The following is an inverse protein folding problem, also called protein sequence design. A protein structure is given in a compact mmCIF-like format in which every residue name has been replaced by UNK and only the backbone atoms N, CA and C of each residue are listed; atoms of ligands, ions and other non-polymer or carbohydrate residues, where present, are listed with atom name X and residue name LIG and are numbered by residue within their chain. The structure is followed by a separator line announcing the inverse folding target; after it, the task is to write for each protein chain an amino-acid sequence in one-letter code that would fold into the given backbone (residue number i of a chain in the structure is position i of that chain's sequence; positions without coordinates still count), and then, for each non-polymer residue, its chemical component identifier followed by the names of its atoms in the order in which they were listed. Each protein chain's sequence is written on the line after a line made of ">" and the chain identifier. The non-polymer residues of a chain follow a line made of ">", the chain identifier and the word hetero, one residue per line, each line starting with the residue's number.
data_IF_941117566100
#
_entry.id   IF_941117566100
#
_cell.length_a   1.000
_cell.length_b   1.000
_cell.length_c   1.000
_cell.angle_alpha   90.00
_cell.angle_beta   90.00
_cell.angle_gamma   90.00
#
_symmetry.space_group_name_H-M   'P 1'
#
loop_
_entity.id
_entity.type
_entity.pdbx_description
1 polymer ?
#
# COMPACT_ATOMS: atom_id res chain seq x y z
N UNK A 1 -6.54 -27.49 -1.08
CA UNK A 1 -6.94 -26.32 -0.24
C UNK A 1 -7.98 -25.50 -1.17
N UNK A 2 -9.02 -24.78 -0.28
CA UNK A 2 -9.95 -24.49 -0.69
C UNK A 2 -9.33 -22.61 -0.97
N UNK A 3 -9.28 -21.61 -1.86
CA UNK A 3 -8.99 -20.53 -2.15
C UNK A 3 -9.73 -19.83 -2.16
N UNK A 4 -10.39 -18.49 -1.72
CA UNK A 4 -11.22 -17.61 -2.23
C UNK A 4 -10.38 -16.69 -2.96
N UNK A 5 -11.25 -16.95 -4.10
CA UNK A 5 -10.43 -15.26 -5.24
C UNK A 5 -11.74 -14.61 -5.35
N UNK A 6 -11.80 -13.12 -5.49
CA UNK A 6 -12.40 -12.03 -5.24
C UNK A 6 -12.05 -11.14 -6.38
N UNK A 7 -12.51 -11.27 -7.47
CA UNK A 7 -12.06 -10.54 -8.21
C UNK A 7 -11.63 -11.14 -9.45
N UNK A 8 -12.86 -11.75 -10.67
CA UNK A 8 -12.46 -12.06 -11.99
C UNK A 8 -12.12 -11.63 -13.05
N UNK A 9 -11.58 -10.20 -13.31
CA UNK A 9 -11.34 -9.38 -14.16
C UNK A 9 -10.31 -10.34 -15.05
N UNK A 10 -9.80 -9.08 -15.97
CA UNK A 10 -8.49 -9.39 -16.93
C UNK A 10 -7.67 -10.37 -15.93
N UNK A 11 -6.93 -9.68 -15.06
CA UNK A 11 -6.09 -9.88 -14.44
C UNK A 11 -6.08 -11.53 -13.39
N UNK A 12 -7.73 -11.21 -12.59
CA UNK A 12 -8.06 -12.16 -11.94
C UNK A 12 -8.23 -13.63 -12.61
N UNK A 13 -8.60 -13.69 -13.17
CA UNK A 13 -9.43 -14.38 -14.08
C UNK A 13 -8.13 -15.96 -14.73
N UNK A 14 -7.01 -15.55 -15.04
CA UNK A 14 -5.90 -16.05 -15.40
C UNK A 14 -5.29 -16.53 -13.86
N UNK A 15 -5.27 -15.84 -12.86
CA UNK A 15 -4.66 -16.13 -11.68
C UNK A 15 -5.33 -17.48 -11.44
N UNK A 16 -6.79 -16.76 -11.01
CA UNK A 16 -7.56 -18.25 -10.99
C UNK A 16 -7.62 -19.32 -11.50
N UNK A 17 -7.37 -19.31 -12.46
CA UNK A 17 -7.43 -20.88 -13.70
C UNK A 17 -6.24 -21.39 -13.30
N UNK A 18 -4.70 -20.91 -13.17
CA UNK A 18 -3.38 -21.21 -12.32
C UNK A 18 -3.30 -21.77 -11.20
N UNK A 19 -4.34 -21.24 -10.28
CA UNK A 19 -4.70 -22.05 -9.19
C UNK A 19 -5.58 -23.22 -9.41
N UNK A 20 -6.52 -23.04 -10.05
CA UNK A 20 -7.39 -24.60 -10.10
C UNK A 20 -6.92 -25.54 -10.71
N UNK A 21 -5.30 -24.78 -11.90
CA UNK A 21 -4.79 -26.24 -12.69
C UNK A 21 -3.87 -26.31 -11.52
N UNK A 22 -3.01 -25.68 -10.61
CA UNK A 22 -2.63 -26.36 -9.43
C UNK A 22 -3.32 -27.03 -8.70
N UNK A 23 -4.83 -27.60 -8.81
CA UNK A 23 -5.45 -28.64 -7.87
C UNK A 23 -5.86 -27.92 -6.96
N UNK A 24 -5.79 -26.77 -6.65
CA UNK A 24 -6.91 -26.11 -5.45
C UNK A 24 -8.51 -25.68 -6.02
N UNK A 25 -9.15 -25.87 -4.96
CA UNK A 25 -10.98 -25.81 -5.19
C UNK A 25 -10.80 -23.94 -5.18
N UNK A 26 -11.47 -23.45 -6.20
CA UNK A 26 -11.71 -21.86 -6.11
C UNK A 26 -13.09 -21.50 -5.66
N UNK A 27 -13.55 -20.78 -4.70
CA UNK A 27 -14.33 -20.45 -4.41
C UNK A 27 -14.42 -18.57 -4.57
N UNK A 28 -15.87 -18.32 -5.19
CA UNK A 28 -16.02 -16.77 -5.35
C UNK A 28 -17.56 -16.62 -5.47
N UNK A 29 -16.77 -15.46 -5.55
CA UNK A 29 -18.37 -14.09 -5.24
C UNK A 29 -17.93 -14.01 -6.94
N UNK A 30 -19.34 -13.59 -7.59
CA UNK A 30 -19.52 -12.64 -8.78
C UNK A 30 -20.43 -11.37 -8.63
N UNK A 31 -19.66 -10.85 -8.64
CA UNK A 31 -20.14 -9.16 -9.33
C UNK A 31 -20.63 -8.51 -10.79
N UNK A 32 -19.50 -7.78 -11.46
CA UNK A 32 -19.91 -7.17 -12.18
C UNK A 32 -19.87 -8.31 -13.51
N UNK A 33 -19.12 -9.06 -13.54
CA UNK A 33 -18.27 -10.05 -14.63
C UNK A 33 -19.08 -11.25 -14.34
N UNK A 34 -19.32 -12.01 -15.32
CA UNK A 34 -19.63 -13.67 -15.03
C UNK A 34 -18.44 -14.64 -14.81
N UNK A 35 -18.69 -15.74 -14.43
CA UNK A 35 -17.41 -16.77 -14.49
C UNK A 35 -17.02 -16.53 -15.62
N UNK A 36 -15.56 -16.72 -15.66
CA UNK A 36 -15.08 -16.72 -16.83
C UNK A 36 -14.69 -18.43 -17.58
N UNK A 37 -15.03 -18.27 -18.78
CA UNK A 37 -14.98 -19.31 -19.66
C UNK A 37 -13.70 -20.56 -19.23
N UNK A 38 -14.13 -21.53 -18.81
CA UNK A 38 -12.54 -22.49 -18.50
C UNK A 38 -12.33 -23.02 -16.83
N UNK A 39 -12.89 -21.98 -16.34
CA UNK A 39 -12.48 -22.00 -15.10
C UNK A 39 -13.53 -22.51 -14.12
N UNK A 40 -13.34 -23.41 -13.33
CA UNK A 40 -14.28 -24.44 -12.24
C UNK A 40 -14.42 -23.90 -11.26
N UNK A 41 -15.35 -23.06 -10.51
CA UNK A 41 -15.04 -22.35 -8.94
C UNK A 41 -16.64 -22.41 -8.49
N UNK A 42 -16.53 -22.97 -7.32
CA UNK A 42 -17.97 -23.06 -6.52
C UNK A 42 -18.64 -20.68 -6.40
N UNK A 43 -19.20 -20.83 -6.58
CA UNK A 43 -19.90 -19.49 -6.98
C UNK A 43 -20.75 -19.39 -5.40
N UNK A 44 -20.84 -18.81 -4.75
CA UNK A 44 -21.08 -18.20 -3.32
C UNK A 44 -22.30 -17.10 -3.66
N UNK A 45 -22.50 -16.53 -2.18
CA UNK A 45 -23.73 -15.18 -2.64
C UNK A 45 -22.66 -14.12 -2.34
N UNK A 46 -21.90 -13.88 -1.32
CA UNK A 46 -21.36 -12.74 -0.87
C UNK A 46 -19.63 -13.18 -0.59
N UNK A 47 -18.96 -12.07 -0.39
CA UNK A 47 -17.44 -12.11 -0.33
C UNK A 47 -17.09 -12.58 1.18
N UNK A 48 -18.72 -12.40 2.13
CA UNK A 48 -18.33 -12.97 3.46
C UNK A 48 -18.12 -14.52 3.27
N UNK A 49 -19.31 -15.40 2.42
CA UNK A 49 -19.25 -16.44 2.40
C UNK A 49 -17.89 -17.00 1.52
N UNK A 50 -17.56 -16.43 0.52
CA UNK A 50 -15.95 -16.49 0.15
C UNK A 50 -15.27 -16.60 1.17
N UNK A 51 -14.74 -15.51 1.89
CA UNK A 51 -14.02 -16.33 3.36
C UNK A 51 -14.25 -17.00 4.62
N UNK A 52 -15.46 -17.43 4.55
CA UNK A 52 -15.78 -18.18 5.62
C UNK A 52 -15.51 -19.62 5.30
N UNK A 53 -15.59 -19.85 3.37
CA UNK A 53 -15.49 -21.17 2.92
C UNK A 53 -13.86 -21.86 2.49
N UNK A 54 -13.08 -20.67 3.18
CA UNK A 54 -11.85 -20.56 2.38
C UNK A 54 -10.90 -20.45 3.17
N UNK A 55 -9.72 -21.32 2.81
CA UNK A 55 -8.57 -21.27 4.18
C UNK A 55 -7.37 -19.94 3.57
N UNK A 56 -7.54 -19.45 2.70
CA UNK A 56 -7.08 -18.25 2.06
C UNK A 56 -8.04 -17.63 1.20
N UNK A 57 -7.88 -16.12 1.01
CA UNK A 57 -8.47 -15.57 0.26
C UNK A 57 -7.96 -14.58 -0.38
N UNK A 58 -7.96 -14.34 -1.76
CA UNK A 58 -7.10 -13.80 -2.82
C UNK A 58 -7.87 -13.16 -2.70
N UNK A 59 -7.87 -11.53 -3.10
CA UNK A 59 -8.65 -10.05 -3.52
C UNK A 59 -8.14 -9.50 -5.09
N UNK A 60 -8.78 -9.43 -6.38
CA UNK A 60 -7.84 -8.92 -7.42
C UNK A 60 -8.96 -7.53 -7.99
N UNK A 61 -9.33 -6.51 -7.35
CA UNK A 61 -10.18 -5.41 -7.63
C UNK A 61 -9.49 -3.86 -8.38
N UNK A 62 -10.45 -3.26 -9.12
CA UNK A 62 -9.88 -2.20 -9.87
C UNK A 62 -9.63 -1.32 -8.84
N UNK A 63 -10.08 -0.70 -8.03
CA UNK A 63 -10.03 0.41 -7.20
C UNK A 63 -10.50 0.28 -5.84
N UNK A 64 -10.20 1.21 -4.76
CA UNK A 64 -10.15 1.27 -3.61
C UNK A 64 -11.95 1.02 -2.85
N UNK A 65 -12.74 1.84 -3.41
CA UNK A 65 -14.45 1.55 -3.25
C UNK A 65 -14.46 -0.25 -3.67
N UNK A 66 -14.15 -0.64 -4.63
CA UNK A 66 -14.13 -2.17 -4.71
C UNK A 66 -13.22 -3.12 -3.16
N UNK A 67 -12.05 -2.75 -3.09
CA UNK A 67 -11.52 -3.01 -2.12
C UNK A 67 -12.14 -2.80 -0.46
N UNK A 68 -12.59 -1.62 -0.51
CA UNK A 68 -13.71 -1.72 0.97
C UNK A 68 -15.01 -2.17 0.96
N UNK A 69 -15.66 -1.93 -0.17
CA UNK A 69 -16.60 -3.13 -0.28
C UNK A 69 -16.64 -4.43 -0.21
N UNK A 70 -15.69 -5.14 -0.36
CA UNK A 70 -15.12 -6.83 -0.30
C UNK A 70 -14.31 -6.51 1.51
N UNK A 71 -13.62 -5.77 1.80
CA UNK A 71 -12.81 -5.69 2.90
C UNK A 71 -13.71 -5.50 4.22
N UNK A 72 -14.39 -4.58 4.09
CA UNK A 72 -15.48 -3.86 4.81
C UNK A 72 -16.90 -4.84 4.88
N UNK A 73 -17.59 -5.36 4.18
CA UNK A 73 -18.97 -5.39 4.03
C UNK A 73 -20.13 -3.92 4.31
N UNK A 74 -20.90 -4.30 4.22
CA UNK A 74 -22.30 -3.22 4.38
C UNK A 74 -21.85 -2.79 5.99
N UNK A 75 -21.32 -3.34 6.71
CA UNK A 75 -20.34 -2.82 8.12
C UNK A 75 -19.63 -2.69 7.93
N UNK A 76 -19.05 -0.65 7.91
CA UNK A 76 -17.79 -0.01 7.57
C UNK A 76 -16.89 -0.32 8.63
N UNK A 77 -16.50 -1.37 8.90
CA UNK A 77 -15.65 -1.68 9.80
C UNK A 77 -14.44 -1.86 9.60
N UNK A 78 -13.11 -1.03 9.03
CA UNK A 78 -11.81 -1.84 8.60
C UNK A 78 -11.51 -2.88 8.99
N UNK A 79 -11.32 -3.97 8.15
CA UNK A 79 -11.04 -5.49 8.17
C UNK A 79 -9.56 -5.04 8.69
N UNK A 80 -9.05 -6.15 9.23
CA UNK A 80 -7.33 -5.96 9.67
C UNK A 80 -6.53 -6.39 8.66
N UNK A 81 -6.69 -6.60 7.13
CA UNK A 81 -5.97 -6.28 5.85
C UNK A 81 -5.94 -4.30 5.92
N UNK A 82 -6.63 -3.98 5.98
CA UNK A 82 -6.63 -2.68 5.26
C UNK A 82 -6.40 -1.80 6.52
N UNK A 83 -6.40 -2.21 7.85
CA UNK A 83 -5.53 -1.40 8.67
C UNK A 83 -4.43 -1.76 8.95
N UNK A 84 -3.80 -3.21 8.51
CA UNK A 84 -2.35 -3.22 8.41
C UNK A 84 -2.08 -2.32 7.27
N UNK A 85 -2.10 -2.56 6.24
CA UNK A 85 -2.00 -1.68 4.82
C UNK A 85 -1.59 -0.23 5.06
N UNK A 86 -2.85 0.67 5.70
CA UNK A 86 -2.93 1.52 6.25
C UNK A 86 -1.93 2.01 7.08
N UNK A 87 -1.75 0.81 8.54
CA UNK A 87 -0.48 0.86 9.57
C UNK A 87 1.07 0.61 8.36
N UNK A 88 1.30 -0.20 7.50
CA UNK A 88 2.34 0.14 7.31
C UNK A 88 2.82 1.92 5.72
N UNK A 89 1.65 2.08 5.25
CA UNK A 89 1.50 3.48 4.66
C UNK A 89 2.02 4.00 5.80
N UNK A 90 1.59 4.48 7.18
CA UNK A 90 1.99 5.19 8.28
C UNK A 90 3.82 5.39 7.96
N UNK A 91 3.64 4.25 8.85
CA UNK A 91 5.29 3.61 9.09
C UNK A 91 6.46 4.33 7.49
N UNK A 92 5.68 3.75 6.45
CA UNK A 92 6.84 4.61 5.28
C UNK A 92 6.75 5.77 5.41
N UNK A 93 5.40 6.30 5.29
CA UNK A 93 5.76 7.91 5.31
C UNK A 93 6.37 8.51 6.20
N UNK A 94 6.24 7.91 7.25
CA UNK A 94 7.13 8.60 8.42
C UNK A 94 8.84 8.76 8.67
N UNK A 95 8.85 7.30 8.24
CA UNK A 95 10.93 6.78 7.65
C UNK A 95 11.33 7.26 6.59
N UNK A 96 10.31 8.21 5.48
CA UNK A 96 10.74 8.93 4.30
C UNK A 96 11.07 10.53 4.58
N UNK A 97 9.95 10.92 5.96
CA UNK A 97 10.12 11.95 6.19
C UNK A 97 11.22 11.91 7.29
N UNK A 98 11.92 11.19 7.85
CA UNK A 98 12.87 11.15 8.99
C UNK A 98 14.26 10.70 7.71
N UNK A 99 14.34 9.88 7.02
CA UNK A 99 15.35 9.90 6.29
C UNK A 99 15.81 11.15 5.51
N UNK A 100 14.52 11.74 4.91
CA UNK A 100 14.78 12.97 4.58
C UNK A 100 15.33 14.57 4.70
N UNK A 101 15.09 14.34 6.41
CA UNK A 101 15.37 15.14 6.89
C UNK A 101 16.59 14.91 7.49
N UNK A 102 17.23 13.82 8.39
CA UNK A 102 18.85 13.82 8.35
C UNK A 102 19.55 13.69 7.47
N UNK A 103 18.70 13.18 6.15
CA UNK A 103 19.84 14.06 5.15
C UNK A 103 20.14 15.51 4.58
N UNK A 104 19.09 15.96 4.42
CA UNK A 104 19.04 17.41 4.23
C UNK A 104 20.03 18.03 5.65
N UNK A 105 19.88 17.46 6.69
CA UNK A 105 20.76 18.10 8.09
C UNK A 105 22.03 17.81 7.78
N UNK A 106 22.38 16.80 7.71
CA UNK A 106 23.51 15.99 7.45
C UNK A 106 24.55 16.75 6.10
N UNK A 107 24.09 16.85 5.03
CA UNK A 107 23.97 17.67 3.93
C UNK A 107 24.41 19.12 4.28
N UNK A 108 23.64 19.58 5.01
CA UNK A 108 23.88 20.87 5.19
C UNK A 108 24.61 21.38 6.77
N UNK A 109 25.74 20.60 6.88
CA UNK A 109 26.22 20.42 7.76
C UNK A 109 27.45 20.14 7.36
N UNK A 110 27.51 20.08 6.46
CA UNK A 110 28.86 19.60 5.58
C UNK A 110 29.54 17.84 5.70
N UNK A 111 28.67 17.29 6.10
CA UNK A 111 28.84 16.35 5.55
C UNK A 111 28.54 15.51 4.32
N UNK A 112 29.05 14.21 4.33
CA UNK A 112 28.83 13.30 2.82
C UNK A 112 27.53 12.55 3.19
N UNK A 113 26.44 12.60 2.56
CA UNK A 113 25.25 11.96 3.21
C UNK A 113 25.29 9.98 2.24
N UNK A 114 26.33 10.14 1.86
CA UNK A 114 26.16 8.65 1.09
C UNK A 114 26.98 8.08 2.60
N UNK A 115 28.05 9.12 3.48
CA UNK A 115 28.93 8.25 4.43
C UNK A 115 27.92 8.03 5.52
N UNK A 116 27.45 9.30 5.90
CA UNK A 116 26.01 9.46 6.64
C UNK A 116 25.60 8.39 6.71
N UNK A 117 24.89 7.93 6.19
CA UNK A 117 23.69 7.11 5.53
C UNK A 117 24.36 5.31 5.56
N UNK A 118 25.79 5.07 5.04
CA UNK A 118 26.83 4.29 5.70
C UNK A 118 26.71 3.55 6.54
N UNK A 119 27.03 5.07 7.82
CA UNK A 119 27.14 5.07 8.99
C UNK A 119 25.87 4.38 9.73
N UNK A 120 25.08 4.39 9.36
CA UNK A 120 23.69 4.67 9.84
C UNK A 120 23.00 3.37 9.47
N UNK A 121 23.55 2.73 8.32
CA UNK A 121 22.93 1.39 8.61
C UNK A 121 23.46 0.14 9.52
N UNK A 122 24.07 0.62 10.22
CA UNK A 122 24.59 -0.67 11.06
C UNK A 122 24.44 -0.55 12.53
N UNK A 123 23.18 0.58 12.69
CA UNK A 123 22.75 0.76 14.17
C UNK A 123 20.75 1.05 13.96
N UNK A 124 20.18 1.55 15.05
CA UNK A 124 18.89 1.12 15.26
C UNK A 124 18.39 2.47 14.24
N UNK A 125 19.15 2.98 13.61
CA UNK A 125 18.38 4.12 12.28
C UNK A 125 18.22 3.05 10.93
N UNK A 126 18.79 2.00 11.17
CA UNK A 126 18.50 1.12 10.05
C UNK A 126 17.47 0.97 9.71
N UNK A 127 16.68 1.09 8.17
CA UNK A 127 15.31 0.51 7.75
C UNK A 127 15.38 0.30 6.40
N UNK A 128 14.31 -0.34 5.76
CA UNK A 128 14.49 -0.43 4.33
C UNK A 128 14.36 0.74 3.33
N UNK A 129 13.66 2.07 4.17
CA UNK A 129 13.41 3.35 3.82
C UNK A 129 14.71 3.92 3.56
N UNK A 130 15.71 3.95 4.26
CA UNK A 130 16.98 4.12 4.58
C UNK A 130 17.76 3.52 3.85
N UNK A 131 17.57 2.25 3.61
CA UNK A 131 18.63 1.46 2.52
C UNK A 131 18.40 1.90 1.04
N UNK A 132 16.87 1.98 0.58
CA UNK A 132 15.87 1.93 -0.87
C UNK A 132 16.18 3.94 -0.77
N UNK A 133 15.28 4.18 -0.13
CA UNK A 133 14.65 5.70 -0.99
C UNK A 133 15.91 6.78 -0.28
N UNK A 134 16.62 6.28 1.08
CA UNK A 134 18.13 7.16 1.53
C UNK A 134 18.85 7.59 0.22
N UNK A 135 18.92 5.96 -0.58
CA UNK A 135 20.39 5.95 -1.87
C UNK A 135 19.46 6.59 -2.60
N UNK A 136 17.94 6.63 -3.63
CA UNK A 136 17.34 7.52 -4.25
C UNK A 136 17.51 8.93 -4.36
N UNK A 137 17.28 9.32 -2.87
CA UNK A 137 17.24 10.83 -2.39
C UNK A 137 19.19 11.41 -2.81
N UNK A 138 19.98 10.70 -2.49
CA UNK A 138 21.40 10.94 -2.61
C UNK A 138 21.45 11.12 -3.92
N UNK A 139 21.12 9.89 -4.64
CA UNK A 139 21.16 10.28 -6.46
C UNK A 139 20.58 11.10 -7.50
N UNK A 140 19.31 11.34 -6.54
CA UNK A 140 18.34 12.26 -7.20
C UNK A 140 17.59 11.03 -7.82
N UNK A 141 17.13 10.04 -8.43
CA UNK A 141 16.48 9.49 -8.51
C UNK A 141 15.40 8.82 -8.34
N UNK A 142 14.32 9.54 -8.59
CA UNK A 142 13.15 9.85 -8.68
C UNK A 142 11.79 9.39 -9.77
N UNK A 143 12.83 8.23 -10.22
CA UNK A 143 11.31 7.88 -11.68
C UNK A 143 10.35 6.93 -10.39
N UNK A 144 9.23 7.14 -10.74
CA UNK A 144 8.35 6.43 -9.98
C UNK A 144 7.96 4.82 -9.72
N UNK A 145 8.87 4.44 -8.21
CA UNK A 145 8.33 3.13 -7.98
C UNK A 145 6.93 3.69 -7.03
N UNK A 146 6.46 4.37 -6.66
CA UNK A 146 5.48 4.51 -6.02
C UNK A 146 4.83 6.17 -5.97
N UNK A 147 4.11 6.86 -6.62
CA UNK A 147 3.84 8.07 -6.88
C UNK A 147 3.51 8.85 -5.76
N UNK A 148 3.76 10.18 -5.25
CA UNK A 148 3.32 11.11 -4.28
C UNK A 148 1.49 10.97 -3.66
N UNK A 149 1.07 11.89 -5.26
CA UNK A 149 0.10 11.26 -5.33
C UNK A 149 -1.03 9.77 -4.57
N UNK A 150 -0.21 8.66 -4.79
CA UNK A 150 -0.89 7.63 -4.08
C UNK A 150 -0.54 7.78 -2.95
N UNK A 151 0.39 7.85 -2.17
CA UNK A 151 1.14 7.84 -1.04
C UNK A 151 -0.41 8.64 -0.28
N UNK A 152 -0.33 10.15 -0.70
CA UNK A 152 -0.87 11.04 -0.30
C UNK A 152 -2.79 10.42 0.01
N UNK A 153 -3.03 9.71 -0.86
CA UNK A 153 -4.39 8.57 -0.75
C UNK A 153 -4.67 7.72 0.33
N UNK A 154 -3.04 7.08 0.86
CA UNK A 154 -3.36 6.51 1.82
C UNK A 154 -2.83 7.07 3.21
N UNK A 155 -2.46 8.47 2.94
CA UNK A 155 -2.79 8.87 4.52
C UNK A 155 -3.78 9.50 4.62
N UNK A 156 -4.53 9.94 3.54
CA UNK A 156 -5.69 10.27 4.16
C UNK A 156 -6.76 9.32 4.61
N UNK A 157 -6.51 8.40 4.07
CA UNK A 157 -7.06 6.90 5.08
C UNK A 157 -7.10 7.06 5.93
N UNK A 158 -5.78 6.85 6.29
CA UNK A 158 -5.07 7.12 7.45
C UNK A 158 -5.35 8.43 8.87
N UNK A 159 -5.79 9.29 7.99
CA UNK A 159 -6.40 10.56 9.02
C UNK A 159 -7.57 10.61 9.04
N UNK A 160 -8.40 9.92 7.97
CA UNK A 160 -10.08 9.50 8.55
C UNK A 160 -10.25 8.24 9.36
N UNK A 161 -9.67 7.42 8.61
CA UNK A 161 -9.57 6.06 9.96
C UNK A 161 -9.23 6.92 11.96
N UNK A 162 -8.09 7.55 11.44
CA UNK A 162 -7.99 7.74 12.96
C UNK A 162 -8.62 9.02 13.22
N UNK A 163 -9.34 9.48 12.86
CA UNK A 163 -10.34 10.63 13.54
C UNK A 163 -11.47 9.64 13.41
N UNK A 164 -12.05 8.60 12.99
CA UNK A 164 -13.03 7.61 13.17
C UNK A 164 -12.94 7.37 14.76
N UNK A 165 -11.41 6.47 15.24
CA UNK A 165 -11.34 5.96 16.13
C UNK A 165 -10.80 6.26 17.15
N UNK A 166 -10.94 7.94 17.06
CA UNK A 166 -10.55 8.99 18.33
C UNK A 166 -8.68 9.02 18.58
N UNK A 167 -7.90 8.36 17.65
CA UNK A 167 -6.25 8.41 17.70
C UNK A 167 -5.89 9.13 16.74
N UNK A 168 -4.83 9.97 17.95
CA UNK A 168 -4.02 10.95 17.04
C UNK A 168 -2.62 10.50 16.56
N UNK A 169 -2.86 11.20 15.28
CA UNK A 169 -1.63 10.74 14.43
C UNK A 169 -0.98 12.21 14.04
N UNK A 170 -0.25 12.77 14.45
CA UNK A 170 0.31 14.36 14.51
C UNK A 170 1.31 13.91 13.25
N UNK A 171 2.51 13.66 13.43
CA UNK A 171 3.41 13.29 12.44
C UNK A 171 2.59 12.49 11.42
N UNK A 172 2.00 11.78 11.08
CA UNK A 172 0.98 11.02 9.64
C UNK A 172 0.40 12.74 9.19
N UNK A 173 0.10 13.64 9.89
CA UNK A 173 -0.76 14.88 9.57
C UNK A 173 0.20 15.68 9.00
N UNK A 174 1.50 15.83 9.37
CA UNK A 174 2.70 16.40 9.11
C UNK A 174 3.03 15.87 7.69
N UNK A 175 3.43 14.75 7.56
CA UNK A 175 3.88 14.00 6.61
C UNK A 175 2.88 14.66 5.25
N UNK A 176 1.65 13.94 5.56
CA UNK A 176 0.68 14.71 4.65
C UNK A 176 0.63 15.78 3.99
N UNK A 177 0.85 17.06 4.77
CA UNK A 177 1.11 18.29 4.70
C UNK A 177 2.61 18.71 3.41
N UNK A 178 3.72 17.44 3.87
CA UNK A 178 4.88 17.54 3.09
C UNK A 178 4.53 17.37 1.87
N UNK A 179 3.92 16.08 1.53
CA UNK A 179 3.49 15.01 0.14
C UNK A 179 2.39 16.59 -0.47
N UNK A 180 1.92 16.96 0.24
CA UNK A 180 1.24 18.39 -0.21
C UNK A 180 1.78 19.19 -1.02
N UNK A 181 2.89 19.69 -0.18
CA UNK A 181 3.94 20.24 -0.49
C UNK A 181 4.79 20.20 -2.09
N UNK A 182 4.77 18.48 -1.93
CA UNK A 182 5.73 18.56 -2.87
C UNK A 182 5.33 18.01 -4.36
N UNK A 183 3.58 17.66 -4.03
CA UNK A 183 2.80 17.45 -5.20
C UNK A 183 2.41 18.90 -5.77
N UNK A 184 2.83 20.36 -5.58
CA UNK A 184 2.28 21.03 -5.95
C UNK A 184 3.11 21.81 -7.04
N UNK A 185 4.66 21.01 -6.74
CA UNK A 185 5.76 21.67 -7.56
C UNK A 185 5.07 20.64 -9.54
N UNK A 186 6.18 21.31 -10.02
CA UNK A 186 5.73 20.68 -10.96
C UNK A 186 6.31 19.19 -11.77
N UNK A 187 5.17 18.34 -12.48
CA UNK A 187 6.01 16.69 -11.48
C UNK A 187 5.77 15.78 -10.53
N UNK A 188 5.69 16.67 -9.27
CA UNK A 188 6.24 16.38 -8.06
C UNK A 188 4.80 14.96 -8.04
N UNK A 189 4.00 15.44 -8.16
CA UNK A 189 2.79 14.31 -7.82
C UNK A 189 3.31 13.14 -8.58
N UNK A 190 3.63 12.66 -9.59
CA UNK A 190 4.00 11.69 -10.41
C UNK A 190 5.67 10.91 -9.75
N UNK A 191 6.00 12.03 -9.48
CA UNK A 191 6.96 11.37 -8.36
C UNK A 191 7.08 10.27 -7.83
N UNK A 192 8.63 9.61 -7.25
CA UNK A 192 8.61 8.69 -6.44
C UNK A 192 8.33 9.56 -5.19
N UNK A 193 7.91 8.71 -4.25
CA UNK A 193 7.40 9.45 -2.65
C UNK A 193 8.76 9.90 -2.04
N UNK A 194 10.24 9.38 -2.48
CA UNK A 194 11.39 9.40 -1.97
C UNK A 194 11.88 10.80 -2.74
N UNK A 195 11.13 11.56 -3.48
CA UNK A 195 11.17 13.20 -3.84
C UNK A 195 10.81 14.18 -2.68
N UNK A 196 10.44 13.35 -1.80
CA UNK A 196 10.05 14.63 -0.04
C UNK A 196 11.29 15.22 0.25
N UNK A 197 12.44 14.66 0.11
CA UNK A 197 14.07 15.14 0.11
C UNK A 197 14.18 16.88 -0.38
#
# INVERSE_FOLDING_TARGET
>A
MRIGFIGLGVMGAPMARHLADAGHEIVTVLNRSPLPQGLTASVVASAAEVARGSEIVVTMLPDTPDVERVLLGEDEQNGAGQTCKIANQIIVALNIEAVAEALVFASKAGCDPAKVRGALMGGFAASRVLEVHGQRMIDRTFAPGFRIKLHQKDLNLALDSARALGVALPNTAMAQQLMNACSAHPGGAEADHSSLV
#
